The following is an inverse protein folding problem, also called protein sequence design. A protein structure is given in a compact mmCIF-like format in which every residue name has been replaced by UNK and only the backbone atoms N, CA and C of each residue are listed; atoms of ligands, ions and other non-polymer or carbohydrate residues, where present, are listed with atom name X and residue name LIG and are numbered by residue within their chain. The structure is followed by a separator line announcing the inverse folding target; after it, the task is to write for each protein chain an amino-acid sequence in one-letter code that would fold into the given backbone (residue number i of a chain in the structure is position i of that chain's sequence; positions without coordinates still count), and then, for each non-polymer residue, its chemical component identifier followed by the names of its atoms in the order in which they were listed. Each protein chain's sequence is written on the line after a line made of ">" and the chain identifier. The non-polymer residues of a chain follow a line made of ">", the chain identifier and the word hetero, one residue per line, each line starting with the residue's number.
data_IF_113719579595
#
_entry.id   IF_113719579595
#
_cell.length_a   1.000
_cell.length_b   1.000
_cell.length_c   1.000
_cell.angle_alpha   90.00
_cell.angle_beta   90.00
_cell.angle_gamma   90.00
#
_symmetry.space_group_name_H-M   'P 1'
#
loop_
_entity.id
_entity.type
_entity.pdbx_description
1 polymer ?
#
# COMPACT_ATOMS: atom_id res chain seq x y z
N UNK A 1 -2.34 -91.20 -9.95
CA UNK A 1 -2.04 -89.87 -11.15
C UNK A 1 -2.44 -88.92 -10.30
N UNK A 2 -1.14 -88.14 -10.12
CA UNK A 2 -0.87 -87.02 -9.25
C UNK A 2 -0.94 -85.85 -10.20
N UNK A 3 -2.01 -84.75 -9.72
CA UNK A 3 -1.92 -83.70 -10.13
C UNK A 3 -1.01 -82.70 -9.93
N UNK A 4 0.01 -81.97 -10.28
CA UNK A 4 0.67 -80.70 -9.37
C UNK A 4 -0.04 -79.79 -9.30
N UNK A 5 -0.75 -78.94 -7.89
CA UNK A 5 -0.73 -78.18 -7.57
C UNK A 5 0.41 -77.22 -8.00
N UNK A 6 0.65 -76.00 -9.15
CA UNK A 6 1.31 -74.53 -9.37
C UNK A 6 0.65 -73.38 -8.71
N UNK A 7 0.53 -73.45 -7.24
CA UNK A 7 0.45 -72.23 -6.64
C UNK A 7 1.66 -71.17 -7.05
N UNK A 8 1.70 -70.34 -7.48
CA UNK A 8 3.02 -69.72 -7.34
C UNK A 8 2.87 -68.95 -6.09
N UNK A 9 3.52 -69.20 -4.94
CA UNK A 9 4.06 -68.27 -3.73
C UNK A 9 4.52 -66.98 -4.68
N UNK A 10 4.16 -65.91 -4.77
CA UNK A 10 4.04 -64.79 -4.48
C UNK A 10 4.88 -64.36 -3.49
N UNK A 11 6.43 -64.29 -3.37
CA UNK A 11 7.37 -63.79 -2.24
C UNK A 11 6.66 -62.77 -1.75
N UNK A 12 6.11 -62.06 -0.38
CA UNK A 12 5.31 -61.15 -0.30
C UNK A 12 6.90 -61.17 0.56
N UNK A 13 7.87 -60.28 0.15
CA UNK A 13 8.77 -59.93 0.91
C UNK A 13 8.31 -58.78 1.56
N UNK A 14 8.13 -59.20 3.14
CA UNK A 14 7.09 -58.22 4.34
C UNK A 14 8.40 -57.13 4.21
N UNK A 15 7.77 -55.65 4.40
CA UNK A 15 8.79 -54.53 4.79
C UNK A 15 9.94 -54.47 5.96
N UNK A 16 10.80 -54.36 5.53
CA UNK A 16 12.14 -54.64 6.79
C UNK A 16 11.93 -53.31 7.33
N UNK A 17 11.46 -53.51 8.98
CA UNK A 17 11.72 -52.26 10.03
C UNK A 17 12.76 -51.60 9.58
N UNK A 18 13.82 -51.87 8.90
CA UNK A 18 14.65 -50.36 8.67
C UNK A 18 14.19 -49.64 7.26
N UNK A 19 13.51 -50.27 6.63
CA UNK A 19 13.25 -49.61 5.47
C UNK A 19 12.19 -48.53 5.63
N UNK A 20 11.04 -48.43 6.73
CA UNK A 20 9.98 -48.56 7.15
C UNK A 20 10.55 -46.74 8.30
N UNK A 21 11.80 -47.43 9.25
CA UNK A 21 12.51 -46.68 9.59
C UNK A 21 12.94 -45.34 9.00
N UNK A 22 13.87 -45.51 7.99
CA UNK A 22 14.31 -44.39 6.92
C UNK A 22 12.90 -43.96 6.58
N UNK A 23 12.23 -44.21 5.60
CA UNK A 23 10.94 -43.63 4.76
C UNK A 23 10.40 -42.55 6.24
N UNK A 24 10.33 -43.04 7.40
CA UNK A 24 9.60 -42.46 8.66
C UNK A 24 10.65 -40.86 8.47
N UNK A 25 11.70 -41.35 8.59
CA UNK A 25 12.99 -40.24 8.67
C UNK A 25 12.66 -39.11 7.95
N UNK A 26 12.79 -39.64 6.36
CA UNK A 26 12.81 -38.45 5.04
C UNK A 26 11.32 -38.19 5.06
N UNK A 27 9.86 -38.66 5.65
CA UNK A 27 8.90 -37.77 5.69
C UNK A 27 8.70 -37.10 6.89
N UNK A 28 9.56 -37.63 7.74
CA UNK A 28 9.56 -36.22 8.86
C UNK A 28 10.66 -34.67 8.61
N UNK A 29 11.13 -35.32 7.77
CA UNK A 29 12.19 -33.89 7.04
C UNK A 29 11.62 -33.18 6.52
N UNK A 30 10.66 -33.86 5.47
CA UNK A 30 10.14 -33.15 4.64
C UNK A 30 8.56 -32.61 4.94
N UNK A 31 8.25 -33.00 6.27
CA UNK A 31 7.20 -32.25 6.66
C UNK A 31 7.62 -30.48 7.63
N UNK A 32 8.50 -31.04 8.18
CA UNK A 32 9.57 -30.20 8.89
C UNK A 32 10.00 -28.54 8.52
N UNK A 33 10.25 -29.22 6.70
CA UNK A 33 10.80 -28.52 6.16
C UNK A 33 9.57 -27.35 5.49
N UNK A 34 8.40 -28.25 5.28
CA UNK A 34 7.69 -28.06 4.45
C UNK A 34 6.86 -27.07 5.56
N UNK A 35 6.61 -27.30 6.70
CA UNK A 35 5.72 -27.14 7.97
C UNK A 35 6.91 -24.79 7.98
N UNK A 36 7.92 -25.01 8.08
CA UNK A 36 8.12 -24.22 8.21
C UNK A 36 8.34 -22.86 7.04
N UNK A 37 8.37 -23.44 5.63
CA UNK A 37 8.13 -22.54 4.04
C UNK A 37 6.68 -22.23 4.45
N UNK A 38 5.74 -22.53 5.17
CA UNK A 38 4.61 -22.27 5.61
C UNK A 38 4.44 -21.20 6.20
N UNK A 39 4.78 -21.07 7.04
CA UNK A 39 5.12 -20.19 8.24
C UNK A 39 5.68 -18.48 7.78
N UNK A 40 6.96 -19.21 7.10
CA UNK A 40 7.52 -18.29 6.28
C UNK A 40 6.30 -17.15 5.38
N UNK A 41 5.91 -18.20 4.12
CA UNK A 41 5.26 -17.49 3.19
C UNK A 41 4.06 -16.59 3.79
N UNK A 42 3.42 -17.49 5.07
CA UNK A 42 1.99 -16.83 5.53
C UNK A 42 2.70 -15.21 6.32
N UNK A 43 3.65 -14.97 6.82
CA UNK A 43 4.66 -13.58 7.26
C UNK A 43 4.84 -12.69 5.77
N UNK A 44 5.09 -12.97 5.02
CA UNK A 44 5.45 -12.66 3.53
C UNK A 44 4.00 -11.85 3.15
N UNK A 45 3.11 -12.95 3.12
CA UNK A 45 1.56 -12.18 2.87
C UNK A 45 0.82 -11.60 3.77
N UNK A 46 1.31 -11.26 4.87
CA UNK A 46 0.73 -10.41 5.78
C UNK A 46 1.47 -9.05 5.62
N UNK A 47 2.63 -8.99 5.20
CA UNK A 47 3.85 -7.89 5.27
C UNK A 47 3.16 -7.42 3.21
N UNK A 48 2.68 -7.92 2.89
CA UNK A 48 2.54 -7.93 1.29
C UNK A 48 0.91 -6.83 1.72
N UNK A 49 0.30 -7.53 2.51
CA UNK A 49 -1.31 -6.95 2.92
C UNK A 49 -0.88 -5.58 3.03
N UNK A 50 0.04 -5.70 4.56
CA UNK A 50 -0.40 -4.01 4.93
C UNK A 50 0.50 -3.20 4.03
N UNK A 51 1.60 -3.23 2.96
CA UNK A 51 2.01 -2.07 1.88
C UNK A 51 0.34 -2.45 0.76
N UNK A 52 -0.38 -3.27 0.14
CA UNK A 52 -0.98 -2.94 0.21
C UNK A 52 -2.00 -2.28 0.08
N UNK A 53 -2.53 -2.45 1.40
CA UNK A 53 -3.83 -1.66 1.98
C UNK A 53 -3.22 -0.13 2.31
N UNK A 54 -2.20 0.02 2.91
CA UNK A 54 -1.46 1.35 2.94
C UNK A 54 -1.14 2.17 1.50
N UNK A 55 -0.87 1.92 0.42
CA UNK A 55 -1.08 1.87 -1.02
C UNK A 55 -2.47 2.43 -1.23
N UNK A 56 -3.05 1.49 -1.21
CA UNK A 56 -4.81 1.76 -1.29
C UNK A 56 -5.54 3.21 -0.90
N UNK A 57 -5.19 3.43 0.61
CA UNK A 57 -5.29 4.58 1.27
C UNK A 57 -4.78 5.31 0.93
N UNK A 58 -3.46 5.61 0.55
CA UNK A 58 -3.20 6.29 0.24
C UNK A 58 -3.16 7.60 -1.20
N UNK A 59 -4.22 6.12 -2.50
CA UNK A 59 -4.13 6.55 -3.09
C UNK A 59 -5.55 6.83 -3.11
N UNK A 60 -6.42 6.81 -2.19
CA UNK A 60 -8.34 7.07 -2.29
C UNK A 60 -7.88 8.47 -1.69
N UNK A 61 -6.95 9.05 -0.77
CA UNK A 61 -6.45 9.97 -0.69
C UNK A 61 -5.82 11.32 -1.42
N UNK A 62 -5.13 10.89 -2.53
CA UNK A 62 -4.45 11.41 -3.53
C UNK A 62 -5.48 12.07 -4.66
N UNK A 63 -6.54 11.03 -4.89
CA UNK A 63 -7.87 10.87 -5.60
C UNK A 63 -8.50 12.30 -5.31
N UNK A 64 -9.01 12.08 -3.84
CA UNK A 64 -9.58 13.02 -3.08
C UNK A 64 -8.84 14.37 -3.47
N UNK A 65 -7.56 14.48 -3.06
CA UNK A 65 -6.83 15.68 -3.15
C UNK A 65 -6.97 16.46 -4.79
N UNK A 66 -7.16 15.40 -5.72
CA UNK A 66 -6.82 15.71 -7.19
C UNK A 66 -8.21 16.65 -7.62
N UNK A 67 -9.41 15.43 -7.20
CA UNK A 67 -10.53 16.00 -7.39
C UNK A 67 -10.96 17.58 -7.20
N UNK A 68 -10.28 17.34 -5.71
CA UNK A 68 -10.14 19.23 -5.30
C UNK A 68 -9.58 20.13 -5.78
N UNK A 69 -8.01 19.74 -6.47
CA UNK A 69 -7.35 20.64 -6.53
C UNK A 69 -8.03 21.06 -8.54
N UNK A 70 -8.97 20.09 -9.32
CA UNK A 70 -9.82 20.10 -10.64
C UNK A 70 -10.81 20.98 -10.18
N UNK A 71 -11.40 21.38 -9.18
CA UNK A 71 -12.26 22.27 -8.66
C UNK A 71 -12.09 23.14 -8.31
N UNK A 72 -10.84 23.84 -7.96
CA UNK A 72 -10.09 24.86 -7.93
C UNK A 72 -11.22 25.85 -8.30
N UNK A 73 -11.31 27.09 -8.02
CA UNK A 73 -11.68 28.21 -9.19
C UNK A 73 -12.12 27.66 -10.52
N UNK A 74 -12.96 26.72 -10.17
CA UNK A 74 -14.08 25.91 -11.15
C UNK A 74 -15.71 26.23 -11.16
N UNK A 75 -15.91 27.29 -11.71
CA UNK A 75 -17.17 28.03 -11.72
C UNK A 75 -18.34 27.65 -13.09
N UNK A 76 -19.33 27.29 -12.91
CA UNK A 76 -20.67 27.70 -14.67
C UNK A 76 -19.85 27.13 -15.60
N UNK A 77 -19.01 26.03 -15.62
CA UNK A 77 -18.36 25.36 -16.65
C UNK A 77 -17.00 25.64 -17.15
N UNK A 78 -16.59 26.39 -16.67
CA UNK A 78 -15.31 27.14 -16.98
C UNK A 78 -14.34 27.71 -15.51
N UNK A 79 -12.89 27.41 -16.04
CA UNK A 79 -12.13 27.82 -15.25
C UNK A 79 -11.92 29.51 -15.00
N UNK A 80 -11.95 30.05 -13.74
CA UNK A 80 -12.11 31.84 -13.96
C UNK A 80 -10.75 31.45 -12.59
N UNK A 81 -9.11 31.56 -13.37
CA UNK A 81 -8.06 31.63 -12.60
C UNK A 81 -8.08 32.92 -11.85
N UNK A 82 -8.05 32.98 -10.78
CA UNK A 82 -7.78 34.25 -10.03
C UNK A 82 -6.07 35.13 -10.10
N UNK A 83 -5.95 35.86 -10.20
CA UNK A 83 -4.99 36.60 -11.11
C UNK A 83 -4.15 37.23 -10.15
N UNK A 84 -4.30 37.37 -8.38
CA UNK A 84 -3.28 37.15 -7.83
C UNK A 84 -2.10 35.76 -7.43
N UNK A 85 -2.85 34.70 -7.77
CA UNK A 85 -2.38 33.46 -7.61
C UNK A 85 -1.80 32.98 -8.89
N UNK A 86 -2.03 33.53 -10.13
CA UNK A 86 -1.38 33.73 -11.00
C UNK A 86 -0.17 34.47 -11.29
N UNK A 87 0.23 35.55 -10.70
CA UNK A 87 1.34 36.30 -10.85
C UNK A 87 1.92 36.12 -9.23
N UNK A 88 1.97 35.27 -8.60
CA UNK A 88 2.18 34.87 -7.33
C UNK A 88 3.90 35.54 -7.25
N UNK A 89 4.50 36.38 -5.98
CA UNK A 89 5.81 36.55 -6.10
C UNK A 89 5.91 35.88 -4.10
N UNK A 90 5.01 35.56 -3.86
CA UNK A 90 5.03 34.17 -2.48
C UNK A 90 4.82 33.14 -2.90
N UNK A 91 5.31 31.98 -1.73
CA UNK A 91 4.20 30.74 -1.59
C UNK A 91 3.39 31.29 -0.76
N UNK A 92 2.93 32.22 -0.25
CA UNK A 92 1.43 32.61 0.18
C UNK A 92 0.34 32.91 -0.53
N UNK A 93 0.82 33.56 -2.19
CA UNK A 93 -0.22 34.03 -2.78
C UNK A 93 -0.26 33.19 -3.84
N UNK A 94 0.28 32.05 -3.51
CA UNK A 94 0.29 31.23 -4.77
C UNK A 94 -0.94 30.19 -5.28
N UNK A 95 -1.24 29.41 -6.19
CA UNK A 95 -2.03 28.68 -6.32
C UNK A 95 -1.75 27.10 -5.34
N UNK A 96 -0.69 26.70 -4.91
CA UNK A 96 -0.20 26.02 -4.25
C UNK A 96 -0.85 26.08 -2.43
N UNK A 97 -0.96 27.55 -1.87
CA UNK A 97 -1.92 27.73 -0.69
C UNK A 97 -2.96 28.09 -0.68
N UNK A 98 -3.43 28.36 -2.39
CA UNK A 98 -4.97 28.19 -2.12
C UNK A 98 -5.14 27.16 -2.35
N UNK A 99 -5.03 26.17 -2.55
CA UNK A 99 -5.47 24.44 -2.70
C UNK A 99 -5.64 24.09 -1.40
N UNK A 100 -4.05 24.16 -0.24
CA UNK A 100 -4.22 23.84 0.56
C UNK A 100 -5.24 24.46 1.66
N UNK A 101 -5.47 25.64 1.30
CA UNK A 101 -6.22 26.57 2.72
C UNK A 101 -7.79 26.03 2.24
N UNK A 102 -7.98 25.86 1.24
CA UNK A 102 -9.52 26.17 0.46
C UNK A 102 -10.22 24.64 0.40
N UNK A 103 -9.33 23.85 0.80
CA UNK A 103 -9.59 22.55 0.08
C UNK A 103 -9.03 21.73 0.91
N UNK A 104 -7.75 21.14 1.53
CA UNK A 104 -6.71 20.57 1.93
C UNK A 104 -7.70 20.80 3.69
N UNK A 105 -7.52 21.91 4.07
CA UNK A 105 -8.22 22.45 5.51
C UNK A 105 -6.77 23.40 6.38
N UNK A 106 -6.62 23.89 7.53
CA UNK A 106 -5.63 23.85 8.10
C UNK A 106 -4.97 23.74 8.80
N UNK A 107 -5.26 22.07 8.91
CA UNK A 107 -4.48 21.03 9.63
C UNK A 107 -3.39 20.63 8.72
N UNK A 108 -2.35 20.98 9.04
CA UNK A 108 -1.17 20.28 8.40
C UNK A 108 -0.19 19.59 9.80
N UNK A 109 0.42 18.44 9.90
CA UNK A 109 -0.08 17.38 8.80
C UNK A 109 -1.65 17.19 9.06
N UNK A 110 -2.20 16.54 8.51
CA UNK A 110 -3.61 16.40 8.04
C UNK A 110 -3.55 14.22 8.73
N UNK A 111 -4.06 13.70 10.23
CA UNK A 111 -3.86 12.43 10.51
C UNK A 111 -4.79 12.02 10.38
N UNK A 112 -5.44 10.31 9.43
CA UNK A 112 -6.52 9.85 9.80
C UNK A 112 -6.10 8.51 10.09
N UNK A 113 -6.99 8.22 11.01
CA UNK A 113 -6.81 7.10 11.61
C UNK A 113 -7.50 5.95 10.62
N UNK A 114 -6.50 4.84 10.11
CA UNK A 114 -7.16 3.85 9.34
C UNK A 114 -6.87 2.39 10.01
N UNK A 115 -7.78 1.70 9.68
CA UNK A 115 -8.04 0.39 10.38
C UNK A 115 -7.92 -0.70 9.08
N UNK A 116 -6.92 -1.46 9.61
CA UNK A 116 -6.76 -2.74 8.56
C UNK A 116 -8.17 -3.32 8.53
N UNK A 117 -8.73 -3.93 6.66
CA UNK A 117 -9.31 -4.58 6.76
C UNK A 117 -9.44 -5.76 7.53
N UNK A 118 -8.05 -6.35 7.32
CA UNK A 118 -7.48 -8.12 7.59
C UNK A 118 -6.92 -8.42 9.09
N UNK A 119 -6.84 -7.44 9.56
CA UNK A 119 -6.49 -7.49 10.93
C UNK A 119 -6.76 -7.01 11.98
N UNK A 120 -7.87 -5.91 11.69
CA UNK A 120 -8.31 -4.97 12.64
C UNK A 120 -7.17 -4.33 13.50
N UNK A 121 -5.72 -3.91 13.08
CA UNK A 121 -4.80 -3.10 13.33
C UNK A 121 -5.09 -1.50 13.13
N UNK A 122 -4.82 -0.80 13.96
CA UNK A 122 -4.78 0.76 13.66
C UNK A 122 -3.36 0.81 13.03
N UNK A 123 -3.72 2.52 12.35
CA UNK A 123 -2.46 2.57 11.30
C UNK A 123 -3.37 4.14 11.41
N UNK A 124 -1.62 4.84 10.99
CA UNK A 124 -1.84 6.32 10.96
C UNK A 124 -1.63 6.60 9.48
N UNK A 125 -2.77 7.43 8.72
CA UNK A 125 -2.06 7.73 7.33
C UNK A 125 -1.43 9.56 7.67
N UNK A 126 -0.48 10.07 7.43
CA UNK A 126 -0.22 11.37 7.66
C UNK A 126 -0.22 11.89 6.22
N UNK A 127 -0.77 13.01 6.19
CA UNK A 127 -0.67 13.88 4.79
C UNK A 127 0.01 15.52 5.35
N UNK A 128 1.37 15.40 4.66
CA UNK A 128 2.19 16.73 5.05
C UNK A 128 2.02 17.18 3.57
N UNK A 129 1.25 18.71 3.52
CA UNK A 129 1.30 19.80 2.96
C UNK A 129 2.84 20.50 2.61
N UNK A 130 3.39 20.92 1.59
CA UNK A 130 4.61 21.89 1.77
C UNK A 130 4.04 22.49 0.66
N UNK A 131 4.16 24.19 0.84
CA UNK A 131 4.53 24.77 -0.05
C UNK A 131 5.92 25.03 -1.20
N UNK A 132 5.84 25.69 -2.12
CA UNK A 132 7.15 25.72 -2.94
C UNK A 132 7.72 26.93 -2.91
N UNK A 133 8.97 26.92 -2.91
CA UNK A 133 9.56 27.95 -2.15
C UNK A 133 10.34 28.77 -3.25
N UNK A 134 9.96 27.92 -4.74
CA UNK A 134 10.24 29.19 -5.82
C UNK A 134 9.00 29.56 -6.83
N UNK A 135 9.16 30.31 -7.28
CA UNK A 135 8.12 30.86 -8.93
C UNK A 135 7.66 29.50 -9.63
N UNK A 136 6.70 28.94 -9.93
CA UNK A 136 5.90 29.83 -10.51
C UNK A 136 4.71 29.59 -8.80
N UNK A 137 5.17 28.82 -7.97
CA UNK A 137 3.86 28.92 -6.61
C UNK A 137 2.88 28.20 -6.89
N UNK A 138 2.83 26.86 -8.36
CA UNK A 138 1.76 26.48 -8.57
C UNK A 138 1.72 25.29 -8.14
N UNK A 139 2.81 24.10 -7.29
CA UNK A 139 2.70 22.99 -7.37
C UNK A 139 2.95 22.66 -5.78
N UNK A 140 2.25 21.83 -5.19
CA UNK A 140 1.35 21.43 -4.02
C UNK A 140 2.41 20.40 -3.96
N UNK A 141 3.40 20.32 -2.79
CA UNK A 141 4.12 19.04 -2.51
C UNK A 141 3.19 18.37 -1.27
N UNK A 142 3.21 17.10 -1.52
CA UNK A 142 2.31 16.21 -0.74
C UNK A 142 3.23 15.37 -0.31
N UNK A 143 3.36 15.17 1.11
CA UNK A 143 3.77 13.67 2.00
C UNK A 143 3.25 13.00 2.63
N UNK A 144 2.90 11.58 2.13
CA UNK A 144 1.82 10.38 2.58
C UNK A 144 3.00 9.60 2.97
N UNK A 145 2.91 9.54 4.43
CA UNK A 145 3.66 8.64 5.19
C UNK A 145 2.50 7.88 6.21
N UNK A 146 2.44 6.09 5.85
CA UNK A 146 1.49 5.32 6.61
C UNK A 146 2.44 4.51 7.97
N UNK A 147 2.22 4.76 8.99
CA UNK A 147 2.37 3.88 10.52
C UNK A 147 1.28 2.90 10.89
N UNK A 148 1.93 2.00 11.79
CA UNK A 148 1.64 1.44 12.32
C UNK A 148 1.09 1.76 13.59
N UNK A 149 0.42 0.92 14.64
CA UNK A 149 0.33 1.28 15.78
C UNK A 149 1.39 1.58 16.68
N UNK A 150 2.64 1.10 16.33
CA UNK A 150 3.98 1.05 16.94
C UNK A 150 4.50 2.15 16.51
N UNK A 151 4.27 2.76 15.92
CA UNK A 151 5.10 4.35 15.06
C UNK A 151 6.25 3.59 14.04
N UNK A 152 6.04 2.60 13.36
CA UNK A 152 6.77 1.79 12.38
C UNK A 152 6.38 2.30 11.13
N UNK A 153 7.47 3.28 10.36
CA UNK A 153 7.07 3.47 9.23
C UNK A 153 6.98 2.12 8.09
N UNK A 154 5.44 2.59 7.06
CA UNK A 154 5.26 1.29 6.00
C UNK A 154 5.61 1.15 4.82
N UNK A 155 4.78 2.58 4.47
CA UNK A 155 5.24 3.49 3.39
C UNK A 155 4.97 4.98 3.24
N UNK A 156 6.26 5.35 2.25
CA UNK A 156 6.41 6.87 2.28
C UNK A 156 5.99 7.35 0.68
N UNK A 157 5.38 8.17 0.50
CA UNK A 157 5.28 8.16 -1.08
C UNK A 157 5.02 10.27 -0.98
N UNK A 158 6.38 10.71 -1.49
CA UNK A 158 6.13 12.21 -2.43
C UNK A 158 5.45 12.27 -3.78
N UNK A 159 4.15 13.46 -3.49
CA UNK A 159 3.71 13.46 -4.56
C UNK A 159 3.21 15.00 -5.17
N UNK A 160 3.23 15.71 -5.94
CA UNK A 160 2.90 16.73 -6.47
C UNK A 160 1.66 16.94 -7.14
N UNK A 161 1.24 18.06 -6.71
CA UNK A 161 -0.65 18.28 -7.16
C UNK A 161 -0.49 19.66 -7.80
N UNK A 162 -0.95 20.00 -8.95
CA UNK A 162 -1.07 20.73 -9.61
C UNK A 162 -2.49 21.20 -10.07
N UNK A 163 -3.05 22.23 -9.92
CA UNK A 163 -4.60 23.03 -9.55
C UNK A 163 -4.65 23.21 -11.31
N UNK A 164 -5.58 22.76 -11.75
CA UNK A 164 -6.04 22.95 -13.24
C UNK A 164 -6.38 24.81 -13.45
N UNK A 165 -7.30 25.23 -12.41
CA UNK A 165 -7.12 27.03 -12.70
C UNK A 165 -5.60 27.45 -13.20
N UNK A 166 -4.53 26.76 -12.31
CA UNK A 166 -3.09 27.77 -12.68
C UNK A 166 -2.75 27.12 -13.97
N UNK A 167 -3.39 26.22 -14.89
CA UNK A 167 -2.73 25.81 -15.86
C UNK A 167 -3.82 27.18 -16.86
N UNK A 168 -4.51 27.56 -16.54
CA UNK A 168 -5.46 28.49 -17.44
C UNK A 168 -5.12 29.93 -16.47
N UNK A 169 -3.98 29.93 -16.34
CA UNK A 169 -3.78 31.39 -15.95
C UNK A 169 -2.99 32.00 -17.59
N UNK A 170 -3.27 33.29 -17.91
CA UNK A 170 -2.52 33.94 -19.09
C UNK A 170 -1.33 33.80 -19.11
#
# INVERSE_FOLDING_TARGET
>A
MTFPSNLSHQQQTGFTLVEVLVGLLVIVGFISTAMQALVTATVFKVKGQEISEATTWIQQDLEQVKFDATRLDYAAGVYNPDPGACEATSESAGYAKRLSDQKLGSTNPMVIAKTSATGNRPYTLSRTASLPTSAPYNILNLEYEVKSADNLPITIVQTKVIPDASLACP
#
